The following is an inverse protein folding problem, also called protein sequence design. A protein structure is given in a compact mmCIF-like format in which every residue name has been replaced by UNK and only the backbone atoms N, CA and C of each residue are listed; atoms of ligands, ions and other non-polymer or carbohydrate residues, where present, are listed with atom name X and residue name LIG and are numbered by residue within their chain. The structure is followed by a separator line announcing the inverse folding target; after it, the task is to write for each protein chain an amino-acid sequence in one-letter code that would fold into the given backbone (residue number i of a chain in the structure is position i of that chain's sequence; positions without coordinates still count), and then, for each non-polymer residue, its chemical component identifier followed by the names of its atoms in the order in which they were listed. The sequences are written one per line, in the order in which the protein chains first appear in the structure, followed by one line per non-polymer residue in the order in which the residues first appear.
data_IF_317942668029
#
_entry.id   IF_317942668029
#
_cell.length_a   1.000
_cell.length_b   1.000
_cell.length_c   1.000
_cell.angle_alpha   90.00
_cell.angle_beta   90.00
_cell.angle_gamma   90.00
#
_symmetry.space_group_name_H-M   'P 1'
#
loop_
_entity.id
_entity.type
_entity.pdbx_description
1 polymer ?
#
# COMPACT_ATOMS: atom_id res chain seq x y z
N UNK A 1 -16.30 17.24 -6.65
CA UNK A 1 -16.05 16.15 -7.98
C UNK A 1 -16.51 14.94 -6.69
N UNK A 2 -17.59 14.07 -7.18
CA UNK A 2 -18.14 12.55 -6.38
C UNK A 2 -16.59 11.76 -6.68
N UNK A 3 -15.98 11.04 -5.97
CA UNK A 3 -15.21 10.02 -5.76
C UNK A 3 -15.51 8.59 -6.21
N UNK A 4 -15.81 8.39 -7.67
CA UNK A 4 -16.48 7.67 -7.72
C UNK A 4 -15.90 6.01 -7.20
N UNK A 5 -14.44 6.14 -7.44
CA UNK A 5 -13.16 5.12 -7.29
C UNK A 5 -13.06 4.71 -5.83
N UNK A 6 -13.89 3.22 -5.51
CA UNK A 6 -13.87 2.92 -4.25
C UNK A 6 -14.47 3.59 -3.02
N UNK A 7 -16.14 3.61 -3.62
CA UNK A 7 -16.86 4.04 -2.22
C UNK A 7 -16.82 3.68 -1.20
N UNK A 8 -16.42 2.51 -0.64
CA UNK A 8 -16.37 1.65 0.16
C UNK A 8 -14.95 1.34 0.90
N UNK A 9 -13.91 1.80 0.17
CA UNK A 9 -12.24 1.60 0.71
C UNK A 9 -12.24 0.16 0.94
N UNK A 10 -12.64 -0.63 -0.28
CA UNK A 10 -12.33 -2.09 -0.50
C UNK A 10 -10.89 -2.32 -1.42
N UNK A 11 -10.06 -1.47 -1.72
CA UNK A 11 -8.78 -1.18 -2.27
C UNK A 11 -7.91 -0.53 -1.47
N UNK A 12 -6.37 -1.17 -1.17
CA UNK A 12 -5.53 -0.32 -0.48
C UNK A 12 -5.04 0.51 -1.52
N UNK A 13 -4.20 1.59 -0.39
CA UNK A 13 -3.66 2.74 -1.79
C UNK A 13 -2.01 2.16 -2.26
N UNK A 14 -2.06 1.34 -1.72
CA UNK A 14 -0.38 0.68 -2.18
C UNK A 14 -0.95 -1.24 -1.75
N UNK A 15 -0.97 -1.63 -3.44
CA UNK A 15 -0.84 -3.09 -2.99
C UNK A 15 -0.22 -3.70 -4.02
N UNK A 16 0.21 -5.47 -3.51
CA UNK A 16 1.20 -6.09 -4.25
C UNK A 16 0.44 -6.84 -4.91
N UNK A 17 -0.10 -7.08 -5.74
CA UNK A 17 -0.80 -6.99 -7.01
C UNK A 17 -0.02 -7.38 -8.25
N UNK A 18 0.00 -8.87 -8.68
CA UNK A 18 0.22 -9.25 -10.08
C UNK A 18 -0.80 -7.72 -11.25
N UNK A 19 -0.18 -7.15 -12.24
CA UNK A 19 -1.68 -7.00 -13.07
C UNK A 19 -1.17 -7.27 -14.62
N UNK A 20 -1.69 -7.88 -15.38
CA UNK A 20 -1.39 -7.86 -17.06
C UNK A 20 -0.98 -6.79 -17.78
N UNK A 21 -0.45 -6.31 -18.84
CA UNK A 21 -0.19 -5.34 -19.60
C UNK A 21 -0.86 -6.08 -20.85
N UNK A 22 -1.47 -7.04 -21.10
CA UNK A 22 -2.74 -7.26 -22.03
C UNK A 22 -2.38 -8.34 -22.81
N UNK A 23 -0.80 -9.06 -22.74
CA UNK A 23 -0.08 -10.02 -23.50
C UNK A 23 -0.18 -11.20 -22.90
N UNK A 24 0.20 -11.27 -21.44
CA UNK A 24 0.73 -11.75 -20.62
C UNK A 24 -0.40 -12.02 -19.06
N UNK A 25 -0.53 -13.59 -18.79
CA UNK A 25 -1.69 -13.57 -17.48
C UNK A 25 -0.84 -13.54 -16.52
N UNK A 26 -1.19 -12.43 -15.50
CA UNK A 26 -0.75 -11.92 -13.70
C UNK A 26 -0.52 -13.85 -13.59
N UNK A 27 1.02 -13.28 -13.14
CA UNK A 27 1.32 -14.54 -12.48
C UNK A 27 0.51 -14.86 -10.75
N UNK A 28 0.51 -15.64 -10.10
CA UNK A 28 -0.30 -16.02 -8.97
C UNK A 28 0.92 -14.96 -8.34
N UNK A 29 0.14 -15.13 -7.07
CA UNK A 29 1.12 -13.84 -5.78
C UNK A 29 1.57 -14.78 -4.88
N UNK A 30 3.04 -14.87 -4.76
CA UNK A 30 3.37 -15.71 -3.41
C UNK A 30 2.78 -15.40 -2.11
N UNK A 31 2.94 -16.36 -1.84
CA UNK A 31 2.46 -16.70 0.02
C UNK A 31 2.56 -15.27 0.66
N UNK A 32 4.13 -14.40 0.83
CA UNK A 32 4.18 -13.55 1.32
C UNK A 32 3.21 -12.47 1.19
N UNK A 33 3.34 -12.33 -0.45
CA UNK A 33 2.28 -11.12 -0.84
C UNK A 33 1.09 -11.19 -0.52
N UNK A 34 0.32 -12.38 -0.78
CA UNK A 34 -0.33 -12.37 -0.28
C UNK A 34 -0.57 -12.46 1.34
N UNK A 35 -0.02 -12.46 2.27
CA UNK A 35 0.13 -12.21 3.31
C UNK A 35 -0.14 -10.59 3.73
N UNK A 36 0.63 -9.50 3.00
CA UNK A 36 1.20 -8.43 3.09
C UNK A 36 -0.39 -7.99 2.92
N UNK A 37 -1.39 -8.29 1.70
CA UNK A 37 -2.26 -7.40 1.34
C UNK A 37 -3.53 -7.98 2.47
N UNK A 38 -3.13 -9.20 2.99
CA UNK A 38 -4.40 -9.68 4.17
C UNK A 38 -4.03 -8.24 5.74
N UNK A 39 -2.69 -8.53 5.82
CA UNK A 39 -2.29 -7.87 6.80
C UNK A 39 -2.58 -6.59 6.56
N UNK A 40 -2.49 -5.99 5.60
CA UNK A 40 -3.31 -4.53 5.26
C UNK A 40 -4.51 -4.22 5.53
N UNK A 41 -5.40 -5.00 5.00
CA UNK A 41 -6.37 -4.93 4.90
C UNK A 41 -7.11 -4.90 6.59
N UNK A 42 -6.13 -5.71 7.14
CA UNK A 42 -6.90 -6.09 8.64
C UNK A 42 -6.71 -4.86 9.42
N UNK A 43 -5.25 -4.17 9.30
CA UNK A 43 -4.44 -3.36 9.71
C UNK A 43 -5.23 -2.05 9.22
N UNK A 44 -6.25 -1.43 8.00
CA UNK A 44 -6.73 -0.95 8.38
C UNK A 44 -8.17 -0.39 9.01
N UNK A 45 -8.88 -2.18 8.58
CA UNK A 45 -9.98 -1.85 9.54
C UNK A 45 -10.16 -2.00 10.67
N UNK A 46 -8.92 -2.06 11.99
CA UNK A 46 -9.08 -2.24 13.02
C UNK A 46 -8.08 -0.88 13.21
N UNK A 47 -7.05 -0.08 12.16
CA UNK A 47 -6.67 0.97 12.60
C UNK A 47 -8.35 1.93 12.38
N UNK A 48 -8.74 2.04 11.51
CA UNK A 48 -9.66 2.95 10.98
C UNK A 48 -10.76 3.00 12.20
N UNK A 49 -10.82 2.04 12.37
CA UNK A 49 -12.09 1.30 13.64
C UNK A 49 -11.54 2.39 15.29
N UNK A 50 -10.03 2.09 15.62
CA UNK A 50 -9.74 2.44 16.29
C UNK A 50 -9.94 4.28 16.78
N UNK A 51 -9.29 5.20 15.45
CA UNK A 51 -9.21 6.11 15.19
C UNK A 51 -11.00 6.81 15.12
N UNK A 52 -11.75 5.96 15.38
CA UNK A 52 -13.41 6.60 14.72
C UNK A 52 -13.39 7.15 13.30
N UNK A 53 -12.71 6.85 12.45
CA UNK A 53 -12.90 7.67 10.94
C UNK A 53 -13.26 6.58 9.95
N UNK A 54 -13.87 6.29 8.87
CA UNK A 54 -14.46 5.97 7.84
C UNK A 54 -13.46 5.42 7.00
N UNK A 55 -13.24 4.14 7.19
CA UNK A 55 -12.10 2.62 6.48
C UNK A 55 -11.69 3.88 4.82
N UNK A 56 -12.51 4.10 4.14
CA UNK A 56 -12.11 5.10 2.76
C UNK A 56 -11.30 6.34 3.37
N UNK A 57 -11.68 7.01 4.30
CA UNK A 57 -10.99 8.37 4.85
C UNK A 57 -9.59 8.01 5.30
N UNK A 58 -9.57 7.03 5.61
CA UNK A 58 -8.66 6.30 6.65
C UNK A 58 -7.51 5.87 5.49
N UNK A 59 -7.81 5.17 4.41
CA UNK A 59 -7.05 4.65 3.31
C UNK A 59 -6.96 5.65 2.52
N UNK A 60 -7.07 6.77 1.99
CA UNK A 60 -6.63 7.92 1.44
C UNK A 60 -6.01 8.82 2.42
N UNK A 61 -5.35 8.58 3.80
CA UNK A 61 -5.05 9.30 4.22
C UNK A 61 -3.09 8.71 4.70
N UNK A 62 -2.37 9.63 4.83
CA UNK A 62 -0.88 8.88 4.83
C UNK A 62 -0.61 8.02 5.77
N UNK A 63 -1.60 7.76 7.05
CA UNK A 63 -1.31 6.85 8.23
C UNK A 63 -2.59 5.63 7.63
N UNK A 64 -3.14 5.53 6.29
CA UNK A 64 -3.43 4.80 5.68
C UNK A 64 -2.05 4.07 5.04
N UNK A 65 -1.74 4.57 4.05
CA UNK A 65 -0.61 4.00 3.53
C UNK A 65 0.87 3.76 4.29
N UNK A 66 1.01 4.25 5.27
CA UNK A 66 2.02 4.01 6.44
C UNK A 66 1.68 2.76 6.99
N UNK A 67 0.22 2.39 7.69
CA UNK A 67 -0.25 1.15 8.12
C UNK A 67 -0.03 -0.06 7.21
N UNK A 68 -0.31 0.14 5.80
CA UNK A 68 -0.18 -0.63 4.54
C UNK A 68 1.34 -0.82 4.65
N UNK A 69 2.70 -0.30 4.46
CA UNK A 69 3.51 -0.58 4.55
C UNK A 69 4.51 -1.32 5.59
N UNK A 70 3.78 -0.98 6.75
CA UNK A 70 3.76 -1.58 7.99
C UNK A 70 3.43 -2.96 8.30
N UNK A 71 2.26 -3.46 7.32
CA UNK A 71 1.79 -4.44 6.94
C UNK A 71 2.83 -5.59 6.28
N UNK A 72 3.42 -4.96 4.99
CA UNK A 72 4.45 -5.49 4.08
C UNK A 72 5.74 -5.83 4.75
N UNK A 73 6.66 -4.94 5.63
CA UNK A 73 7.52 -5.06 6.58
C UNK A 73 7.15 -6.15 7.76
N UNK A 74 5.57 -6.48 8.32
CA UNK A 74 5.49 -7.42 8.96
C UNK A 74 5.48 -9.09 8.31
N UNK A 75 4.97 -8.84 7.49
CA UNK A 75 4.73 -10.02 6.18
C UNK A 75 6.09 -10.33 5.50
N UNK A 76 7.10 -9.91 4.77
CA UNK A 76 8.15 -9.81 4.68
C UNK A 76 8.69 -10.59 6.13
N UNK A 77 8.97 -9.93 7.57
CA UNK A 77 9.89 -10.66 8.01
C UNK A 77 9.18 -12.17 8.49
N UNK A 78 8.20 -12.25 8.61
CA UNK A 78 7.45 -13.79 8.99
C UNK A 78 8.30 -14.64 7.72
N UNK A 79 8.08 -14.07 6.22
CA UNK A 79 8.97 -14.95 5.48
C UNK A 79 10.42 -15.22 5.03
N UNK A 80 11.12 -14.47 6.67
CA UNK A 80 12.57 -13.99 6.77
C UNK A 80 13.39 -13.65 5.71
N UNK A 81 12.80 -12.18 5.25
CA UNK A 81 12.89 -11.42 3.88
C UNK A 81 14.25 -10.37 5.31
N UNK A 82 15.32 -10.74 4.83
CA UNK A 82 16.42 -9.42 4.97
C UNK A 82 16.93 -8.39 4.07
N UNK A 83 15.88 -8.25 2.96
CA UNK A 83 16.34 -7.61 1.59
C UNK A 83 16.38 -6.26 2.25
N UNK A 84 15.32 -5.77 2.96
CA UNK A 84 14.73 -4.33 3.73
C UNK A 84 13.97 -4.14 4.02
N UNK A 85 13.39 -2.85 4.87
CA UNK A 85 12.05 -2.58 5.47
C UNK A 85 11.98 -1.14 4.79
N UNK A 86 10.49 -0.92 4.58
CA UNK A 86 10.22 0.53 5.23
C UNK A 86 10.43 1.09 6.13
N UNK A 87 11.36 1.78 6.52
CA UNK A 87 11.59 3.19 7.54
C UNK A 87 10.81 3.53 8.05
N UNK A 88 9.73 3.24 8.53
CA UNK A 88 8.29 3.92 9.37
C UNK A 88 8.34 4.00 10.46
N UNK A 89 7.91 4.51 11.82
CA UNK A 89 8.05 4.03 13.05
C UNK A 89 6.28 3.29 13.08
N UNK A 90 6.02 2.36 13.90
CA UNK A 90 4.57 2.13 14.35
C UNK A 90 4.00 2.72 14.13
N UNK A 91 4.30 3.88 15.21
CA UNK A 91 3.05 4.98 15.20
C UNK A 91 2.46 5.33 14.15
N UNK A 92 3.56 5.78 13.19
CA UNK A 92 2.84 6.27 11.84
C UNK A 92 1.33 5.94 11.69
N UNK A 93 1.14 4.51 11.77
CA UNK A 93 -0.58 3.99 11.37
C UNK A 93 -1.05 5.07 12.34
N UNK A 94 -1.23 5.57 13.27
CA UNK A 94 -1.77 6.10 14.13
C UNK A 94 -2.04 7.74 14.00
N UNK A 95 -0.74 7.83 14.04
CA UNK A 95 -0.24 9.57 14.10
C UNK A 95 0.38 10.43 12.98
N UNK A 96 -0.55 10.95 12.64
CA UNK A 96 -0.05 11.53 11.29
C UNK A 96 1.06 12.32 10.88
N UNK A 97 1.73 13.36 12.20
CA UNK A 97 2.86 13.77 12.20
C UNK A 97 3.84 12.28 11.43
N UNK A 98 4.02 11.49 12.50
CA UNK A 98 4.90 10.95 12.15
C UNK A 98 4.71 10.00 10.50
N UNK A 99 3.63 9.72 10.09
CA UNK A 99 3.68 9.18 8.70
C UNK A 99 4.03 10.14 7.51
N UNK A 100 3.75 11.60 7.86
CA UNK A 100 3.79 12.79 6.55
C UNK A 100 5.51 13.42 6.85
N UNK A 101 6.17 12.82 8.04
CA UNK A 101 7.60 13.11 8.37
C UNK A 101 8.40 12.29 7.15
N UNK A 102 7.55 11.65 6.50
CA UNK A 102 8.50 10.40 5.57
C UNK A 102 7.51 10.57 4.79
N UNK A 103 6.42 9.90 4.49
CA UNK A 103 5.40 9.97 3.15
C UNK A 103 5.23 11.04 2.30
N UNK A 104 5.78 12.48 2.91
CA UNK A 104 5.32 14.12 2.61
C UNK A 104 6.63 14.28 2.29
N UNK A 105 7.95 14.14 2.73
CA UNK A 105 9.01 14.94 3.33
C UNK A 105 9.04 15.84 2.07
N UNK A 106 9.81 17.47 2.30
CA UNK A 106 10.07 18.10 0.98
C UNK A 106 9.04 18.65 0.39
N UNK A 107 7.72 18.27 0.69
CA UNK A 107 6.63 18.41 -0.51
C UNK A 107 6.89 17.57 -1.56
N UNK A 108 7.62 16.63 -1.84
CA UNK A 108 7.62 15.57 -2.86
C UNK A 108 6.49 15.17 -3.89
N UNK A 109 6.62 15.39 -5.04
CA UNK A 109 5.53 15.25 -5.86
C UNK A 109 5.75 13.45 -6.84
N UNK A 110 5.35 12.22 -6.40
CA UNK A 110 5.47 10.96 -7.05
C UNK A 110 4.45 11.21 -7.95
N UNK A 111 4.93 11.42 -9.63
CA UNK A 111 4.23 10.97 -10.73
C UNK A 111 4.67 9.57 -11.10
N UNK A 112 4.15 8.53 -11.38
CA UNK A 112 4.06 7.34 -12.03
C UNK A 112 3.80 7.16 -13.48
N UNK A 113 4.59 6.37 -14.40
CA UNK A 113 4.28 6.34 -15.31
C UNK A 113 4.54 5.26 -16.11
N UNK A 114 3.31 4.22 -16.25
CA UNK A 114 3.64 2.84 -17.09
C UNK A 114 3.79 3.14 -18.63
N UNK A 115 5.42 2.85 -18.87
CA UNK A 115 6.07 2.40 -20.69
C UNK A 115 5.31 1.48 -20.85
N UNK A 116 4.92 1.38 -21.93
CA UNK A 116 4.57 -0.17 -22.49
C UNK A 116 5.96 -0.20 -23.67
N UNK A 117 6.70 -0.85 -22.89
CA UNK A 117 8.25 -1.29 -23.52
C UNK A 117 8.03 -2.32 -25.12
N UNK A 118 7.97 -1.49 -26.14
CA UNK A 118 7.42 -2.03 -27.47
C UNK A 118 9.04 -3.15 -27.70
N UNK A 119 9.46 -4.16 -28.07
CA UNK A 119 10.34 -4.78 -29.00
C UNK A 119 10.82 -4.20 -30.02
N UNK A 120 11.91 -3.46 -30.05
CA UNK A 120 12.41 -2.50 -30.82
C UNK A 120 12.77 -3.76 -32.23
N UNK A 121 12.82 -4.95 -32.22
CA UNK A 121 13.02 -5.28 -33.53
C UNK A 121 11.73 -6.04 -34.02
N UNK A 122 10.76 -5.66 -33.68
CA UNK A 122 9.48 -5.88 -34.81
C UNK A 122 8.84 -7.53 -34.63
#
# INVERSE_FOLDING_TARGET
MEDWNDPQGRRLPIKVDTTSNGEYVPRPLSRGEALGNQLAFDAAGTTARRLGVGRRAFLKSSCGAAATLLAFNQANAAFGGSGGRFALAPEAAFEPAAADAVLKKDGQFIFDMQLHCMDPSG
#
